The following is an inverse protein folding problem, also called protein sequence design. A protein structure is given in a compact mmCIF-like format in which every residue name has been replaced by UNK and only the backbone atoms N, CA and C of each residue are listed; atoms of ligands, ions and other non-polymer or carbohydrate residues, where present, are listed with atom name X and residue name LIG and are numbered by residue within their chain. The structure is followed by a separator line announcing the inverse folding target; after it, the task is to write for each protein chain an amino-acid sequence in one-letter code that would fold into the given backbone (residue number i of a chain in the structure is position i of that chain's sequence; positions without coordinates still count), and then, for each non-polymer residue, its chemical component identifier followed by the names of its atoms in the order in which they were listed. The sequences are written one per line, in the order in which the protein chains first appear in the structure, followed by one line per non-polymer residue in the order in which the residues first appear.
data_IF_522115339468
#
_entry.id   IF_522115339468
#
_cell.length_a   1.000
_cell.length_b   1.000
_cell.length_c   1.000
_cell.angle_alpha   90.00
_cell.angle_beta   90.00
_cell.angle_gamma   90.00
#
_symmetry.space_group_name_H-M   'P 1'
#
loop_
_entity.id
_entity.type
_entity.pdbx_description
1 polymer ?
#
# COMPACT_ATOMS: atom_id res chain seq x y z
N UNK A 1 0.04 7.67 -19.44
CA UNK A 1 -0.75 7.54 -18.47
C UNK A 1 -0.96 5.42 -19.04
N UNK A 2 -1.01 4.81 -18.35
CA UNK A 2 -1.30 3.60 -18.70
C UNK A 2 -2.38 3.56 -18.56
N UNK A 3 -3.57 3.12 -18.73
CA UNK A 3 -4.74 2.80 -18.24
C UNK A 3 -4.83 1.62 -18.02
N UNK A 4 -4.71 1.23 -16.41
CA UNK A 4 -5.26 -0.22 -15.87
C UNK A 4 -5.94 -1.13 -16.92
N UNK A 5 -6.18 -1.98 -17.91
CA UNK A 5 -7.17 -2.13 -18.42
C UNK A 5 -7.57 -3.47 -17.72
N UNK A 6 -8.17 -3.86 -17.22
CA UNK A 6 -8.38 -5.33 -16.77
C UNK A 6 -8.64 -6.72 -18.31
N UNK A 7 -8.40 -7.57 -17.54
CA UNK A 7 -7.98 -8.54 -18.38
C UNK A 7 -9.68 -8.79 -19.48
N UNK A 8 -9.09 -8.72 -20.92
CA UNK A 8 -10.55 -8.37 -21.63
C UNK A 8 -11.23 -10.11 -21.79
N UNK A 9 -12.73 -9.75 -22.31
CA UNK A 9 -12.91 -11.31 -21.83
C UNK A 9 -12.71 -12.04 -22.93
N UNK A 10 -11.20 -11.90 -24.05
CA UNK A 10 -10.77 -12.99 -24.69
C UNK A 10 -9.67 -13.45 -24.14
N UNK A 11 -8.87 -12.43 -23.30
CA UNK A 11 -8.24 -13.59 -22.24
C UNK A 11 -8.67 -14.05 -21.32
N UNK A 12 -9.39 -13.76 -20.65
CA UNK A 12 -10.50 -14.20 -19.92
C UNK A 12 -10.93 -16.14 -20.42
N UNK A 13 -11.00 -15.94 -21.50
CA UNK A 13 -11.83 -17.42 -22.21
C UNK A 13 -10.96 -18.02 -22.41
N UNK A 14 -9.44 -17.81 -22.67
CA UNK A 14 -8.24 -17.83 -23.43
C UNK A 14 -7.70 -19.12 -21.79
N UNK A 15 -7.42 -18.25 -20.76
CA UNK A 15 -7.07 -18.48 -19.20
C UNK A 15 -7.43 -20.19 -18.90
N UNK A 16 -9.38 -19.77 -18.62
CA UNK A 16 -10.36 -20.57 -18.68
C UNK A 16 -10.29 -22.33 -19.56
N UNK A 17 -9.57 -21.59 -20.36
CA UNK A 17 -9.27 -23.14 -21.77
C UNK A 17 -8.28 -23.87 -21.34
N UNK A 18 -6.99 -22.93 -20.95
CA UNK A 18 -5.95 -23.80 -20.50
C UNK A 18 -6.25 -24.81 -19.02
N UNK A 19 -6.87 -23.84 -18.14
CA UNK A 19 -7.31 -24.65 -17.26
C UNK A 19 -8.36 -26.28 -17.47
N UNK A 20 -9.31 -25.73 -18.44
CA UNK A 20 -9.66 -26.90 -18.89
C UNK A 20 -8.87 -27.93 -19.50
N UNK A 21 -8.32 -27.37 -20.32
CA UNK A 21 -7.70 -28.19 -21.40
C UNK A 21 -6.56 -29.36 -20.43
N UNK A 22 -6.32 -28.55 -19.46
CA UNK A 22 -5.18 -29.36 -18.39
C UNK A 22 -6.05 -30.37 -16.98
N UNK A 23 -7.33 -29.91 -16.93
CA UNK A 23 -7.92 -30.84 -16.29
C UNK A 23 -7.99 -31.98 -17.14
N UNK A 24 -8.32 -32.15 -18.49
CA UNK A 24 -9.01 -32.87 -19.29
C UNK A 24 -8.09 -33.93 -19.07
N UNK A 25 -6.57 -33.19 -19.52
CA UNK A 25 -5.22 -34.60 -19.43
C UNK A 25 -5.44 -35.25 -18.22
N UNK A 26 -5.25 -34.25 -16.95
CA UNK A 26 -5.47 -35.45 -15.92
C UNK A 26 -6.57 -36.76 -15.62
N UNK A 27 -7.95 -36.11 -16.27
CA UNK A 27 -8.74 -37.03 -15.85
C UNK A 27 -8.30 -38.30 -17.18
N UNK A 28 -7.78 -38.33 -18.01
CA UNK A 28 -7.27 -38.78 -19.17
C UNK A 28 -6.09 -39.74 -18.53
N UNK A 29 -5.32 -39.61 -17.93
CA UNK A 29 -4.00 -39.76 -17.21
C UNK A 29 -4.30 -40.60 -15.85
N UNK A 30 -5.08 -39.99 -15.74
CA UNK A 30 -5.57 -41.36 -13.97
C UNK A 30 -6.46 -42.59 -14.48
N UNK A 31 -7.67 -42.70 -15.83
CA UNK A 31 -8.00 -43.60 -16.04
C UNK A 31 -9.10 -43.96 -15.18
N UNK A 32 -9.82 -43.03 -14.50
CA UNK A 32 -11.05 -43.42 -14.27
C UNK A 32 -11.86 -44.82 -14.62
N UNK A 33 -12.38 -45.29 -13.46
CA UNK A 33 -13.89 -45.89 -14.03
C UNK A 33 -15.20 -45.88 -13.67
N UNK A 34 -16.03 -46.49 -14.21
CA UNK A 34 -17.11 -45.60 -14.07
C UNK A 34 -17.81 -45.38 -12.82
N UNK A 35 -17.55 -46.47 -11.85
CA UNK A 35 -17.81 -45.94 -10.52
C UNK A 35 -16.92 -45.28 -9.58
N UNK A 36 -15.61 -44.90 -10.19
CA UNK A 36 -14.71 -44.03 -10.02
C UNK A 36 -15.02 -42.59 -10.18
N UNK A 37 -15.41 -42.49 -11.55
CA UNK A 37 -16.39 -41.03 -11.98
C UNK A 37 -17.51 -40.82 -11.03
N UNK A 38 -18.25 -41.26 -10.77
CA UNK A 38 -19.41 -41.00 -10.59
C UNK A 38 -19.08 -40.72 -9.33
N UNK A 39 -17.95 -41.41 -8.06
CA UNK A 39 -17.43 -40.96 -6.67
C UNK A 39 -16.95 -39.37 -6.81
N UNK A 40 -16.34 -39.17 -7.98
CA UNK A 40 -16.02 -37.75 -7.73
C UNK A 40 -17.18 -36.60 -8.46
N UNK A 41 -17.99 -37.25 -8.97
CA UNK A 41 -18.99 -36.15 -9.27
C UNK A 41 -19.99 -35.84 -8.17
N UNK A 42 -19.81 -37.12 -7.50
CA UNK A 42 -20.78 -36.56 -5.72
C UNK A 42 -20.24 -36.19 -5.11
N UNK A 43 -18.81 -36.06 -4.70
CA UNK A 43 -18.22 -34.82 -4.41
C UNK A 43 -17.73 -33.91 -5.20
N UNK A 44 -18.33 -33.49 -5.87
CA UNK A 44 -17.85 -32.07 -7.41
C UNK A 44 -17.63 -30.90 -6.37
N UNK A 45 -18.49 -30.72 -5.23
CA UNK A 45 -18.10 -29.52 -4.52
C UNK A 45 -16.46 -29.51 -4.24
N UNK A 46 -15.76 -30.45 -3.36
CA UNK A 46 -14.81 -30.49 -2.82
C UNK A 46 -13.51 -30.68 -3.94
N UNK A 47 -13.69 -30.93 -5.11
CA UNK A 47 -13.33 -31.12 -6.41
C UNK A 47 -12.85 -30.01 -6.93
N UNK A 48 -14.22 -29.03 -6.55
CA UNK A 48 -14.28 -27.45 -7.03
C UNK A 48 -13.35 -26.53 -6.32
N UNK A 49 -13.60 -26.68 -5.24
CA UNK A 49 -12.87 -25.62 -3.92
C UNK A 49 -11.43 -26.22 -4.37
N UNK A 50 -11.05 -27.53 -4.36
CA UNK A 50 -9.73 -28.01 -4.72
C UNK A 50 -8.53 -27.20 -5.87
N UNK A 51 -9.69 -27.40 -7.08
CA UNK A 51 -9.18 -26.63 -7.74
C UNK A 51 -9.04 -25.48 -8.13
N UNK A 52 -9.88 -24.41 -7.14
CA UNK A 52 -10.07 -23.38 -7.35
C UNK A 52 -8.97 -22.66 -6.45
N UNK A 53 -8.79 -23.53 -5.64
CA UNK A 53 -7.36 -23.36 -4.47
C UNK A 53 -5.96 -23.66 -5.27
N UNK A 54 -5.46 -24.04 -5.95
CA UNK A 54 -4.46 -24.46 -7.14
C UNK A 54 -4.48 -23.56 -7.67
N UNK A 55 -5.86 -23.28 -8.56
CA UNK A 55 -5.73 -22.10 -9.86
C UNK A 55 -5.63 -21.00 -9.36
N UNK A 56 -5.91 -20.62 -7.94
CA UNK A 56 -5.77 -19.13 -7.62
C UNK A 56 -4.28 -18.57 -7.22
N UNK A 57 -4.00 -19.52 -7.14
CA UNK A 57 -1.91 -19.90 -6.76
C UNK A 57 -1.57 -19.78 -7.90
N UNK A 58 -1.52 -20.75 -8.68
CA UNK A 58 -1.06 -20.76 -9.92
C UNK A 58 -1.24 -19.23 -10.88
N UNK A 59 -2.30 -18.64 -10.94
CA UNK A 59 -3.07 -17.70 -11.96
C UNK A 59 -1.74 -16.37 -11.02
N UNK A 60 -2.37 -16.37 -9.63
CA UNK A 60 -1.52 -14.92 -9.04
C UNK A 60 -0.08 -15.24 -9.29
N UNK A 61 0.80 -16.56 -9.26
CA UNK A 61 2.39 -16.48 -9.30
C UNK A 61 2.21 -15.94 -11.21
N UNK A 62 1.68 -16.65 -11.86
CA UNK A 62 1.89 -16.40 -13.38
C UNK A 62 1.21 -14.80 -13.86
N UNK A 63 0.26 -14.22 -12.91
CA UNK A 63 -0.18 -12.73 -13.09
C UNK A 63 0.77 -11.95 -12.62
N UNK A 64 2.06 -11.88 -11.79
CA UNK A 64 3.03 -11.21 -11.41
C UNK A 64 3.82 -10.88 -12.30
N UNK A 65 4.18 -9.53 -12.72
CA UNK A 65 5.39 -9.70 -13.80
C UNK A 65 6.67 -10.02 -12.64
N UNK A 66 7.97 -10.05 -13.72
CA UNK A 66 9.01 -10.68 -13.22
C UNK A 66 9.87 -9.44 -13.26
N UNK A 67 9.35 -8.54 -13.83
CA UNK A 67 10.42 -7.23 -13.79
C UNK A 67 10.40 -7.45 -12.01
N UNK A 68 11.68 -6.35 -11.86
CA UNK A 68 12.66 -6.42 -10.43
C UNK A 68 12.15 -7.48 -9.30
N UNK A 69 12.06 -8.91 -9.73
CA UNK A 69 11.81 -10.31 -9.25
C UNK A 69 12.63 -10.35 -8.03
N UNK A 70 14.06 -10.19 -8.63
CA UNK A 70 15.19 -10.29 -7.58
C UNK A 70 15.04 -9.60 -6.34
N UNK A 71 14.62 -8.15 -6.60
CA UNK A 71 14.34 -7.39 -5.61
C UNK A 71 13.62 -7.52 -4.40
N UNK A 72 13.65 -8.55 -3.62
CA UNK A 72 12.87 -9.05 -2.74
C UNK A 72 13.91 -9.67 -2.32
N UNK A 73 13.74 -9.74 -0.44
CA UNK A 73 14.26 -10.47 0.70
C UNK A 73 13.10 -10.70 1.51
N UNK A 74 13.60 -12.03 2.24
CA UNK A 74 13.26 -12.37 3.11
C UNK A 74 12.78 -11.20 4.22
N UNK A 75 11.87 -11.49 5.42
CA UNK A 75 11.55 -10.28 6.02
C UNK A 75 10.27 -10.76 7.44
N UNK A 76 11.40 -10.78 9.08
CA UNK A 76 10.63 -10.70 9.54
C UNK A 76 10.33 -9.98 10.17
N UNK A 77 10.66 -8.95 10.40
CA UNK A 77 10.07 -7.75 10.70
C UNK A 77 8.36 -7.09 10.51
N UNK A 78 7.97 -6.23 11.94
CA UNK A 78 6.62 -6.33 12.11
C UNK A 78 6.27 -5.64 12.54
N UNK A 79 4.94 -5.18 13.29
CA UNK A 79 4.33 -4.21 14.39
C UNK A 79 5.01 -4.70 15.79
N UNK A 80 6.04 -4.36 16.18
CA UNK A 80 6.39 -4.73 17.55
C UNK A 80 6.18 -3.56 19.01
N UNK A 81 5.95 -2.41 17.97
CA UNK A 81 5.61 -1.12 19.52
C UNK A 81 4.35 -0.97 19.55
N UNK A 82 3.23 -1.96 19.69
CA UNK A 82 2.32 -2.26 19.83
C UNK A 82 1.07 -1.82 19.23
N UNK A 83 1.42 -1.35 18.04
CA UNK A 83 0.45 -1.16 16.95
C UNK A 83 -0.57 -2.72 16.89
N UNK A 84 -1.64 -2.24 16.74
CA UNK A 84 -2.60 -4.06 16.34
C UNK A 84 -3.32 -3.84 15.14
N UNK A 85 -4.26 -2.22 15.09
CA UNK A 85 -4.85 -2.29 14.26
C UNK A 85 -5.49 -0.77 14.31
N UNK A 86 -5.87 -0.18 12.89
CA UNK A 86 -6.11 1.49 12.76
C UNK A 86 -7.05 1.83 14.18
N UNK A 87 -7.44 3.16 14.90
CA UNK A 87 -8.17 3.64 15.90
C UNK A 87 -9.16 3.88 14.77
N UNK A 88 -10.39 4.17 15.52
CA UNK A 88 -11.48 4.61 14.30
C UNK A 88 -11.26 5.99 13.85
N UNK A 89 -12.26 6.21 12.85
CA UNK A 89 -12.36 7.27 11.89
C UNK A 89 -12.61 8.83 12.80
N UNK A 90 -13.27 8.33 13.60
CA UNK A 90 -13.56 9.36 14.44
C UNK A 90 -12.13 9.62 15.55
N UNK A 91 -11.48 9.05 16.35
CA UNK A 91 -10.40 9.09 16.90
C UNK A 91 -9.30 9.52 15.92
N UNK A 92 -9.16 9.25 14.74
CA UNK A 92 -8.10 9.69 13.69
C UNK A 92 -8.22 10.91 13.55
N UNK A 93 -9.67 11.54 13.06
CA UNK A 93 -10.28 12.95 12.60
C UNK A 93 -9.59 13.81 14.01
N UNK A 94 -10.28 13.17 15.47
CA UNK A 94 -10.19 14.16 16.63
C UNK A 94 -8.85 14.59 16.92
N UNK A 95 -7.95 13.75 16.13
CA UNK A 95 -6.57 13.77 16.48
C UNK A 95 -5.94 14.56 15.88
N UNK A 96 -6.54 14.84 14.20
CA UNK A 96 -6.46 15.51 12.81
C UNK A 96 -6.68 17.21 13.35
N UNK A 97 -7.73 17.07 13.76
CA UNK A 97 -8.12 18.62 14.38
C UNK A 97 -7.56 19.30 15.56
N UNK A 98 -6.98 18.54 16.50
CA UNK A 98 -5.69 19.30 17.55
C UNK A 98 -4.85 19.75 16.37
N UNK A 99 -4.23 18.61 15.47
CA UNK A 99 -2.65 18.84 15.49
C UNK A 99 -2.95 19.90 14.65
N UNK A 100 -4.39 20.48 13.07
CA UNK A 100 -4.13 20.83 11.83
C UNK A 100 -5.72 21.70 12.39
N UNK A 101 -5.78 22.85 13.50
CA UNK A 101 -6.78 23.49 13.47
C UNK A 101 -7.52 23.59 11.89
N UNK A 102 -9.04 23.64 12.25
CA UNK A 102 -9.70 23.69 10.45
C UNK A 102 -9.96 22.60 9.46
N UNK A 103 -8.79 21.13 9.77
CA UNK A 103 -8.92 20.24 8.47
C UNK A 103 -10.24 19.91 8.67
N UNK A 104 -11.00 20.26 9.26
CA UNK A 104 -12.77 19.82 8.54
C UNK A 104 -13.42 18.57 8.83
N UNK A 105 -13.66 17.72 8.59
CA UNK A 105 -14.33 16.51 8.54
C UNK A 105 -14.53 15.44 7.63
N UNK A 106 -14.18 14.26 8.29
CA UNK A 106 -14.60 13.01 7.37
C UNK A 106 -16.08 12.32 7.17
N UNK A 107 -16.16 11.85 5.82
CA UNK A 107 -17.25 11.04 6.02
C UNK A 107 -17.55 9.40 6.79
N UNK A 108 -17.48 9.35 7.84
CA UNK A 108 -17.44 7.91 8.88
C UNK A 108 -17.88 7.43 8.16
N UNK A 109 -19.20 7.40 7.52
CA UNK A 109 -20.01 6.09 7.12
C UNK A 109 -19.21 5.00 6.31
N UNK A 110 -18.02 5.74 5.74
CA UNK A 110 -17.17 4.90 4.60
C UNK A 110 -16.34 3.66 5.77
N UNK A 111 -16.51 3.72 6.84
CA UNK A 111 -15.65 2.71 7.49
C UNK A 111 -16.44 1.68 8.20
N UNK A 112 -17.92 2.07 7.74
CA UNK A 112 -19.18 1.18 8.11
C UNK A 112 -18.91 -0.05 7.26
N UNK A 113 -18.33 0.25 6.04
CA UNK A 113 -18.15 -0.75 5.08
C UNK A 113 -17.21 -1.93 5.54
N UNK A 114 -16.88 -3.10 4.96
CA UNK A 114 -15.70 -4.42 5.24
C UNK A 114 -14.55 -3.77 4.54
N UNK A 115 -13.53 -3.87 5.26
CA UNK A 115 -12.31 -3.61 5.02
C UNK A 115 -11.86 -4.36 4.06
N UNK A 116 -11.11 -3.61 2.49
CA UNK A 116 -10.53 -4.18 1.68
C UNK A 116 -9.80 -5.40 1.71
N UNK A 117 -9.88 -6.34 0.83
CA UNK A 117 -8.71 -7.69 1.26
C UNK A 117 -7.30 -6.97 1.22
N UNK A 118 -6.28 -7.34 2.23
CA UNK A 118 -5.06 -6.50 2.76
C UNK A 118 -4.80 -5.25 2.87
N UNK A 119 -6.03 -4.69 3.14
CA UNK A 119 -5.78 -3.76 4.30
C UNK A 119 -6.16 -3.60 5.32
N UNK A 120 -4.92 -3.04 6.51
CA UNK A 120 -4.97 -3.07 7.88
C UNK A 120 -6.21 -2.34 8.35
N UNK A 121 -7.06 -1.56 7.62
CA UNK A 121 -8.11 -0.83 7.98
C UNK A 121 -8.36 0.42 7.45
N UNK A 122 -9.21 1.58 7.97
CA UNK A 122 -9.64 2.77 7.62
C UNK A 122 -8.59 3.78 7.94
N UNK A 123 -7.99 4.49 7.02
CA UNK A 123 -7.42 5.59 7.87
C UNK A 123 -7.62 7.02 7.30
N UNK A 124 -7.99 7.91 8.30
CA UNK A 124 -8.25 9.39 7.79
C UNK A 124 -7.24 9.83 7.49
N UNK A 125 -7.56 10.63 6.23
CA UNK A 125 -6.34 11.40 5.11
C UNK A 125 -6.89 12.53 4.71
N UNK A 126 -6.00 14.18 5.67
CA UNK A 126 -6.95 15.31 4.85
C UNK A 126 -6.55 15.31 3.26
N UNK A 127 -7.12 15.94 2.37
CA UNK A 127 -6.62 16.78 1.40
C UNK A 127 -5.32 17.63 1.70
N UNK A 128 -4.51 17.47 1.28
CA UNK A 128 -3.06 18.09 1.40
C UNK A 128 -3.29 19.74 1.41
N UNK A 129 -4.43 19.62 0.63
CA UNK A 129 -4.95 21.03 -0.37
C UNK A 129 -5.45 21.72 1.09
N UNK A 130 -5.74 21.26 2.06
CA UNK A 130 -6.24 22.04 3.54
C UNK A 130 -5.14 22.50 4.30
N UNK A 131 -4.30 22.05 4.06
CA UNK A 131 -3.00 22.21 5.34
C UNK A 131 -1.85 23.02 4.16
N UNK A 132 -1.51 23.05 3.29
CA UNK A 132 -0.75 24.02 2.37
C UNK A 132 -0.99 23.98 0.94
N UNK A 133 -0.44 25.18 0.42
CA UNK A 133 -0.47 25.41 -1.44
C UNK A 133 0.05 24.40 -2.28
N UNK A 134 1.30 24.10 -1.70
CA UNK A 134 1.92 22.81 -2.95
C UNK A 134 2.10 21.62 -1.89
N UNK A 135 2.04 20.64 -2.14
CA UNK A 135 2.14 19.34 -2.06
C UNK A 135 3.47 19.10 -1.35
N UNK A 136 4.50 19.34 -1.17
CA UNK A 136 6.02 19.68 -0.41
C UNK A 136 5.56 20.27 0.82
N UNK A 137 4.89 21.42 1.03
CA UNK A 137 4.83 22.15 2.01
C UNK A 137 3.99 21.65 3.05
N UNK A 138 3.12 20.57 2.51
CA UNK A 138 2.15 19.89 3.13
C UNK A 138 2.97 19.07 4.15
N UNK A 139 3.66 18.06 3.21
CA UNK A 139 5.25 17.09 3.94
C UNK A 139 5.96 17.91 5.17
N UNK A 140 6.06 18.75 4.51
CA UNK A 140 6.84 19.94 5.54
C UNK A 140 5.86 19.88 7.17
N UNK A 141 4.76 20.44 6.92
CA UNK A 141 3.64 20.81 8.15
C UNK A 141 3.68 19.63 8.89
N UNK A 142 4.10 18.63 8.50
CA UNK A 142 3.22 16.83 8.70
C UNK A 142 4.58 16.48 9.78
N UNK A 143 5.55 16.65 8.95
CA UNK A 143 6.86 16.15 9.45
C UNK A 143 7.25 17.50 10.89
N UNK A 144 6.55 18.45 10.92
CA UNK A 144 6.63 19.33 11.63
C UNK A 144 6.02 19.06 12.98
N UNK A 145 4.67 18.34 12.40
CA UNK A 145 3.85 17.67 13.97
C UNK A 145 4.25 16.81 14.28
N UNK A 146 4.97 15.65 13.40
CA UNK A 146 5.29 14.21 14.20
C UNK A 146 6.35 14.71 14.94
N UNK A 147 7.61 16.02 14.50
CA UNK A 147 8.86 16.36 15.90
C UNK A 147 7.78 16.86 16.63
N UNK A 148 7.06 17.86 16.64
CA UNK A 148 6.41 18.29 17.71
C UNK A 148 5.64 17.14 18.67
N UNK A 149 4.59 15.91 18.08
CA UNK A 149 4.11 15.21 18.99
C UNK A 149 5.13 14.61 19.31
N UNK A 150 6.05 14.25 19.27
CA UNK A 150 7.27 13.12 19.69
C UNK A 150 8.37 14.25 20.53
N UNK A 151 7.35 15.16 21.37
CA UNK A 151 8.50 15.96 21.99
C UNK A 151 10.13 16.74 21.29
N UNK A 152 10.23 16.45 20.42
CA UNK A 152 11.51 16.97 19.17
C UNK A 152 12.30 15.58 18.65
N UNK A 153 11.70 14.51 19.52
CA UNK A 153 12.64 12.88 18.77
C UNK A 153 12.10 12.46 17.89
N UNK A 154 12.60 13.31 16.68
CA UNK A 154 12.25 13.31 14.95
C UNK A 154 13.74 14.14 14.46
N UNK A 155 13.61 13.51 13.84
CA UNK A 155 14.95 13.86 12.30
C UNK A 155 14.81 13.92 11.14
N UNK A 156 15.00 14.86 10.43
CA UNK A 156 14.84 15.06 9.09
C UNK A 156 15.85 15.47 8.62
N UNK A 157 16.25 14.16 7.64
CA UNK A 157 17.51 14.45 6.69
C UNK A 157 17.36 15.15 5.58
N UNK A 158 15.99 15.42 5.08
CA UNK A 158 15.83 16.14 3.62
C UNK A 158 15.69 17.71 4.44
N UNK A 159 15.59 18.06 5.40
CA UNK A 159 15.79 19.79 5.85
C UNK A 159 16.15 20.31 5.09
N UNK A 160 14.92 21.47 4.85
CA UNK A 160 15.10 22.15 3.51
C UNK A 160 15.72 21.82 1.72
N UNK A 161 14.85 20.35 1.63
CA UNK A 161 15.19 20.09 0.22
C UNK A 161 13.84 19.52 -0.27
N UNK A 162 12.71 19.57 0.23
CA UNK A 162 11.50 19.09 0.13
C UNK A 162 10.80 20.47 -0.33
N UNK A 163 10.97 20.61 -1.24
CA UNK A 163 10.09 21.62 -2.46
C UNK A 163 9.87 20.78 -3.53
N UNK A 164 9.10 21.77 -4.86
CA UNK A 164 8.04 20.72 -6.27
C UNK A 164 9.03 20.53 -6.91
N UNK A 165 10.38 20.80 -6.81
CA UNK A 165 11.61 20.19 -7.83
C UNK A 165 11.70 19.42 -7.25
N UNK A 166 11.69 18.78 -6.45
CA UNK A 166 12.27 17.53 -5.65
C UNK A 166 11.41 16.34 -4.92
N UNK A 167 10.21 16.94 -4.24
CA UNK A 167 9.19 15.89 -3.87
C UNK A 167 8.14 16.02 -4.94
N UNK A 168 7.85 15.03 -5.12
CA UNK A 168 6.35 14.84 -6.18
C UNK A 168 5.57 13.45 -5.40
N UNK A 169 3.98 13.41 -5.85
CA UNK A 169 3.65 12.55 -5.94
C UNK A 169 3.84 11.37 -7.61
N UNK A 170 3.68 10.42 -7.59
CA UNK A 170 3.67 9.17 -8.45
C UNK A 170 2.29 9.81 -8.85
N UNK A 171 2.30 9.99 -10.50
CA UNK A 171 0.98 10.35 -11.45
C UNK A 171 -0.02 9.18 -11.30
N UNK A 172 -0.07 7.82 -10.74
CA UNK A 172 -0.82 6.78 -10.15
C UNK A 172 -1.58 7.68 -8.89
N UNK A 173 -0.56 7.80 -8.27
CA UNK A 173 -1.28 7.91 -6.51
C UNK A 173 -2.14 9.42 -6.57
N UNK A 174 -1.42 10.73 -7.40
CA UNK A 174 -1.57 11.99 -7.52
C UNK A 174 -2.93 11.57 -8.78
N UNK A 175 -3.36 10.54 -9.47
CA UNK A 175 -4.94 10.13 -10.17
C UNK A 175 -5.43 9.93 -9.22
N UNK A 176 -5.35 8.74 -7.96
CA UNK A 176 -6.32 8.13 -7.43
C UNK A 176 -7.20 8.91 -6.39
N UNK A 177 -5.71 9.52 -5.62
CA UNK A 177 -6.15 10.41 -4.48
C UNK A 177 -7.07 11.83 -5.22
N UNK A 178 -6.81 12.03 -6.42
CA UNK A 178 -7.94 13.00 -7.61
C UNK A 178 -9.09 12.26 -7.07
N UNK A 179 -9.53 10.97 -7.68
CA UNK A 179 -10.48 10.40 -7.75
C UNK A 179 -11.17 10.59 -6.50
N UNK A 180 -10.86 10.20 -5.32
CA UNK A 180 -11.27 9.48 -3.94
C UNK A 180 -11.79 11.46 -3.55
N UNK A 181 -10.60 11.94 -4.19
CA UNK A 181 -11.35 13.97 -3.31
C UNK A 181 -12.22 14.12 -4.39
N UNK A 182 -12.98 13.94 -5.52
CA UNK A 182 -13.92 13.79 -6.02
C UNK A 182 -15.06 13.42 -5.99
N UNK A 183 -14.97 12.10 -5.50
CA UNK A 183 -16.02 11.28 -4.22
C UNK A 183 -16.06 11.64 -3.52
N UNK A 184 -15.95 11.99 -2.55
CA UNK A 184 -15.65 12.57 -0.97
C UNK A 184 -15.33 14.20 -1.23
N UNK A 185 -15.92 14.36 -2.52
CA UNK A 185 -15.99 16.36 -2.95
C UNK A 185 -16.62 17.06 -1.57
N UNK A 186 -17.41 16.60 -0.56
CA UNK A 186 -18.03 17.08 0.54
C UNK A 186 -17.75 17.40 1.71
N UNK A 187 -16.28 16.37 1.80
CA UNK A 187 -15.29 16.28 2.91
C UNK A 187 -13.64 16.66 2.43
N UNK A 188 -13.36 17.08 4.08
CA UNK A 188 -12.08 17.32 3.90
C UNK A 188 -11.44 16.48 3.87
N UNK A 189 -11.52 15.50 5.11
CA UNK A 189 -10.40 14.64 5.38
C UNK A 189 -11.02 13.17 4.49
N UNK A 190 -10.45 12.75 3.96
CA UNK A 190 -10.84 11.39 3.03
C UNK A 190 -10.62 9.97 3.78
N UNK A 191 -11.48 9.38 3.77
CA UNK A 191 -11.36 7.83 4.02
C UNK A 191 -11.08 7.06 3.16
N UNK A 192 -9.69 6.17 3.38
CA UNK A 192 -9.08 5.94 2.95
C UNK A 192 -8.64 3.89 3.12
N UNK A 193 -8.83 3.27 2.50
CA UNK A 193 -8.45 1.68 3.32
C UNK A 193 -6.92 1.67 2.68
N UNK A 194 -6.14 1.15 3.65
CA UNK A 194 -4.52 1.22 3.40
C UNK A 194 -3.86 0.32 4.68
N UNK A 195 -2.06 0.33 4.92
CA UNK A 195 -1.72 -0.69 5.41
C UNK A 195 -0.46 -0.08 5.52
N UNK A 196 1.05 0.11 6.61
CA UNK A 196 1.79 0.25 7.10
C UNK A 196 3.17 -0.12 6.73
N UNK A 197 3.14 -0.92 5.59
CA UNK A 197 4.19 -1.47 4.93
C UNK A 197 4.11 -3.31 4.70
N UNK A 198 3.09 -3.79 5.82
CA UNK A 198 3.70 -5.15 6.25
C UNK A 198 3.37 -6.42 4.96
N UNK A 199 2.62 -5.64 3.94
CA UNK A 199 2.08 -6.46 2.83
C UNK A 199 3.50 -6.89 1.86
N UNK A 200 4.00 -5.57 1.97
CA UNK A 200 5.53 -5.36 0.90
C UNK A 200 6.57 -5.71 1.26
N UNK A 201 7.04 -6.72 3.05
CA UNK A 201 8.43 -5.67 3.48
C UNK A 201 9.04 -6.74 3.11
N UNK A 202 10.54 -6.56 3.29
CA UNK A 202 11.53 -7.02 1.99
C UNK A 202 11.27 -6.97 0.57
N UNK A 203 10.31 -5.81 0.22
CA UNK A 203 10.66 -5.72 -1.24
C UNK A 203 11.02 -4.19 -1.62
N UNK A 204 12.18 -4.21 -2.67
CA UNK A 204 12.28 -2.80 -2.85
C UNK A 204 10.82 -2.00 -3.39
N UNK A 205 10.78 -1.00 -3.01
CA UNK A 205 9.81 0.21 -3.76
C UNK A 205 9.65 -0.06 -5.12
N UNK A 206 10.22 0.01 -5.79
CA UNK A 206 9.92 -0.67 -7.57
C UNK A 206 9.71 -2.22 -7.78
N UNK A 207 9.73 -3.10 -7.17
CA UNK A 207 9.19 -4.62 -6.93
C UNK A 207 7.95 -4.22 -6.16
N UNK A 208 7.50 -3.06 -5.09
CA UNK A 208 6.19 -3.23 -4.67
C UNK A 208 5.41 -2.68 -5.82
N UNK A 209 5.69 -1.69 -6.11
CA UNK A 209 5.00 -0.71 -7.35
C UNK A 209 4.64 -1.49 -8.38
N UNK A 210 5.50 -2.55 -8.95
CA UNK A 210 5.25 -3.75 -9.69
C UNK A 210 3.77 -4.90 -9.77
N UNK A 211 4.05 -5.22 -8.01
CA UNK A 211 3.31 -6.23 -7.32
C UNK A 211 1.99 -5.38 -6.99
N UNK A 212 1.82 -4.17 -7.02
CA UNK A 212 0.41 -3.59 -6.51
C UNK A 212 -0.99 -4.52 -7.23
N UNK A 213 -1.71 -4.65 -6.81
CA UNK A 213 -3.17 -4.98 -7.42
C UNK A 213 -3.36 -3.94 -8.32
N UNK A 214 -4.22 -4.20 -9.34
CA UNK A 214 -5.21 -3.02 -9.90
C UNK A 214 -5.72 -2.02 -8.80
N UNK A 215 -6.70 -2.57 -8.16
CA UNK A 215 -7.08 -1.14 -7.33
C UNK A 215 -5.91 -1.00 -6.23
N UNK A 216 -4.76 -1.05 -6.14
CA UNK A 216 -3.89 -1.09 -4.91
C UNK A 216 -2.58 0.47 -5.30
N UNK A 217 -2.78 1.19 -4.59
CA UNK A 217 -1.58 2.68 -5.43
C UNK A 217 -0.57 2.52 -3.80
N UNK A 218 0.60 3.11 -3.72
CA UNK A 218 1.79 3.69 -2.72
C UNK A 218 1.08 4.57 -2.20
N UNK A 219 1.28 4.75 -1.34
CA UNK A 219 1.28 5.73 -0.55
C UNK A 219 2.10 6.87 -0.16
N UNK A 220 2.22 8.52 -0.47
CA UNK A 220 3.12 9.11 -0.27
C UNK A 220 3.70 9.84 1.16
N UNK A 221 4.47 10.29 1.48
CA UNK A 221 5.19 10.97 2.84
C UNK A 221 4.03 11.53 3.30
N UNK A 222 3.04 12.16 2.72
CA UNK A 222 2.14 13.29 3.07
C UNK A 222 0.96 12.27 4.03
N UNK A 223 0.94 11.08 3.23
CA UNK A 223 -0.21 10.25 4.10
C UNK A 223 0.02 9.77 4.99
N UNK A 224 1.79 8.23 4.86
CA UNK A 224 2.21 7.76 5.65
C UNK A 224 2.51 8.59 7.00
N UNK A 225 2.86 9.90 7.29
CA UNK A 225 3.25 11.17 8.34
C UNK A 225 1.68 11.74 9.16
N UNK A 226 0.95 11.62 7.93
CA UNK A 226 -0.90 11.61 8.47
C UNK A 226 -1.05 10.54 9.35
N UNK A 227 -0.82 8.76 9.02
CA UNK A 227 -1.01 7.78 9.80
C UNK A 227 0.00 7.35 11.01
N UNK A 228 1.07 8.44 10.95
CA UNK A 228 1.98 8.39 11.95
C UNK A 228 1.07 9.11 13.04
N UNK A 229 1.42 10.28 12.93
CA UNK A 229 0.63 11.08 13.53
C UNK A 229 -0.54 11.01 14.66
N UNK A 230 -1.48 10.01 13.82
CA UNK A 230 -2.64 9.51 14.27
C UNK A 230 -2.50 7.76 15.01
N UNK A 231 -1.23 7.60 14.90
CA UNK A 231 -0.82 6.17 15.32
C UNK A 231 0.37 5.97 15.83
N UNK A 232 0.69 7.26 16.79
CA UNK A 232 2.40 7.28 17.34
C UNK A 232 2.92 6.21 18.11
N UNK A 233 2.02 4.96 18.59
CA UNK A 233 2.02 3.50 18.40
C UNK A 233 3.45 2.96 17.50
N UNK A 234 3.14 3.43 16.27
CA UNK A 234 4.26 2.94 15.05
C UNK A 234 5.51 3.91 15.35
N UNK A 235 6.56 2.79 15.19
CA UNK A 235 8.00 3.41 14.90
C UNK A 235 8.81 3.49 16.11
N UNK A 236 8.25 2.85 16.97
CA UNK A 236 8.73 3.46 18.31
C UNK A 236 9.74 2.27 19.20
N UNK A 237 10.52 1.46 17.94
CA UNK A 237 11.39 0.65 18.33
C UNK A 237 12.38 0.54 17.18
N UNK A 238 13.77 -0.72 17.04
CA UNK A 238 14.48 0.24 15.98
C UNK A 238 14.06 -1.83 15.21
N UNK A 239 13.21 -2.46 16.16
CA UNK A 239 12.84 -3.34 15.33
C UNK A 239 11.69 -3.62 14.80
N UNK A 240 10.91 -2.14 14.61
CA UNK A 240 9.78 -2.13 14.01
C UNK A 240 10.22 -1.93 12.29
N UNK A 241 8.93 -2.16 11.95
CA UNK A 241 8.99 -2.46 10.22
C UNK A 241 8.91 -1.00 9.96
N UNK A 242 10.17 -0.39 9.13
CA UNK A 242 10.20 0.29 8.39
C UNK A 242 9.64 0.70 6.82
N UNK A 243 8.78 1.91 7.11
CA UNK A 243 7.99 2.56 6.18
C UNK A 243 8.54 3.39 4.54
N UNK A 244 8.32 2.05 3.65
CA UNK A 244 8.81 3.04 2.60
C UNK A 244 7.41 3.84 2.00
N UNK A 245 7.51 5.46 1.63
CA UNK A 245 6.54 6.50 0.97
C UNK A 245 6.37 5.73 -0.47
N UNK A 246 6.09 4.69 -0.99
CA UNK A 246 5.95 4.18 -2.40
C UNK A 246 5.13 5.20 -3.08
N UNK A 247 3.98 6.03 -2.75
CA UNK A 247 3.29 7.05 -3.21
C UNK A 247 4.27 8.05 -3.83
N UNK A 248 5.21 8.11 -3.45
CA UNK A 248 6.14 9.51 -4.07
C UNK A 248 7.72 9.47 -4.73
N UNK A 249 7.78 9.90 -5.28
CA UNK A 249 8.94 10.05 -5.73
C UNK A 249 10.10 11.52 -5.20
N UNK A 250 11.57 10.71 -4.95
CA UNK A 250 12.52 11.91 -4.46
C UNK A 250 13.26 12.30 -5.35
N UNK A 251 13.89 13.61 -5.56
CA UNK A 251 15.09 14.05 -6.45
C UNK A 251 15.90 14.37 -5.60
N UNK A 252 17.24 13.00 -5.28
CA UNK A 252 18.69 13.13 -4.27
C UNK A 252 19.56 14.76 -5.07
N UNK A 253 19.87 15.55 -4.51
CA UNK A 253 20.80 16.19 -5.06
C UNK A 253 22.20 15.63 -4.86
N UNK A 254 22.40 14.94 -4.34
CA UNK A 254 23.51 13.59 -4.64
C UNK A 254 23.27 12.28 -5.94
N UNK A 255 22.61 12.15 -6.41
CA UNK A 255 22.10 11.45 -7.14
C UNK A 255 22.31 11.89 -8.82
N UNK A 256 22.68 10.87 -9.80
CA UNK A 256 23.38 11.91 -11.13
C UNK A 256 21.65 11.47 -11.93
N UNK A 257 20.71 10.75 -11.48
CA UNK A 257 19.40 10.56 -11.96
C UNK A 257 18.81 11.35 -11.13
N UNK A 258 17.26 11.70 -11.95
CA UNK A 258 16.33 12.35 -11.17
C UNK A 258 14.90 11.72 -10.75
N UNK A 259 14.52 11.65 -9.48
CA UNK A 259 13.16 10.93 -9.38
C UNK A 259 13.76 9.31 -9.44
N UNK A 260 15.24 9.06 -8.48
CA UNK A 260 14.81 7.89 -8.69
C UNK A 260 14.90 7.39 -6.85
N UNK A 261 14.34 8.56 -5.98
CA UNK A 261 14.84 7.83 -4.84
C UNK A 261 13.20 7.92 -4.39
N UNK A 262 13.04 6.99 -3.24
CA UNK A 262 11.57 6.95 -2.49
C UNK A 262 11.42 7.61 -0.88
N UNK A 263 10.85 8.42 -0.45
CA UNK A 263 10.72 8.90 0.74
C UNK A 263 10.73 7.38 1.62
N UNK A 264 11.31 7.65 3.29
CA UNK A 264 10.66 6.81 4.21
C UNK A 264 10.66 6.96 5.48
N UNK A 265 10.41 6.73 6.33
CA UNK A 265 10.36 6.61 8.04
C UNK A 265 11.01 5.52 8.65
N UNK A 266 11.49 5.86 9.40
CA UNK A 266 12.39 4.33 10.03
C UNK A 266 12.27 5.25 11.61
N UNK A 267 12.93 3.94 12.48
CA UNK A 267 13.19 4.35 14.01
C UNK A 267 14.57 4.35 14.29
N UNK A 268 15.59 4.61 14.20
CA UNK A 268 17.11 4.32 14.93
C UNK A 268 16.92 5.91 15.82
N UNK A 269 18.68 5.31 17.06
CA UNK A 269 18.78 6.44 18.19
C UNK A 269 17.98 6.80 19.11
N UNK A 270 16.57 6.07 18.89
CA UNK A 270 15.42 6.53 20.18
C UNK A 270 14.99 7.54 19.50
N UNK A 271 14.81 8.08 18.16
CA UNK A 271 14.00 8.72 17.68
C UNK A 271 13.08 8.31 15.80
N UNK A 272 12.27 9.30 15.71
CA UNK A 272 11.87 8.59 13.93
C UNK A 272 12.45 9.38 12.85
N UNK A 273 12.75 8.92 11.95
CA UNK A 273 14.03 9.68 10.84
C UNK A 273 12.83 9.77 10.12
N UNK A 274 13.15 10.37 9.08
CA UNK A 274 12.03 11.05 7.79
C UNK A 274 14.23 10.79 6.87
N UNK A 275 13.65 10.75 5.88
CA UNK A 275 15.18 10.51 5.06
C UNK A 275 14.52 9.75 3.22
N UNK A 276 15.42 9.74 2.07
CA UNK A 276 14.76 9.28 1.02
C UNK A 276 16.33 8.07 0.49
N UNK A 277 15.98 7.44 -0.46
CA UNK A 277 16.74 6.52 -0.51
C UNK A 277 16.40 5.71 -1.85
N UNK A 278 17.26 5.05 -2.59
CA UNK A 278 16.94 4.43 -3.99
C UNK A 278 16.15 3.75 -3.82
N UNK A 279 14.97 3.59 -4.71
CA UNK A 279 14.02 2.68 -4.31
C UNK A 279 13.62 1.46 -4.95
N UNK A 280 15.45 1.08 -5.44
CA UNK A 280 15.58 -0.51 -5.74
C UNK A 280 16.52 -0.66 -4.72
N UNK A 281 16.49 -0.48 -3.27
CA UNK A 281 17.68 -1.56 -2.96
C UNK A 281 16.25 -2.30 -2.44
N UNK A 282 16.09 -3.73 -2.35
CA UNK A 282 15.08 -4.59 -1.16
C UNK A 282 16.24 -4.61 0.33
N UNK A 283 15.06 -4.42 0.99
CA UNK A 283 15.39 -4.55 2.83
C UNK A 283 14.70 -5.18 3.63
N UNK A 284 14.90 -6.19 4.54
CA UNK A 284 14.51 -7.12 5.36
C UNK A 284 13.70 -5.81 6.36
N UNK A 285 13.86 -4.48 5.99
CA UNK A 285 13.66 -3.64 7.59
C UNK A 285 12.62 -3.00 7.29
N UNK A 286 12.46 -2.99 5.40
CA UNK A 286 11.08 -2.28 5.20
C UNK A 286 10.16 -2.54 4.41
N UNK A 287 8.99 -1.75 4.05
CA UNK A 287 7.68 -2.57 3.56
C UNK A 287 6.96 -1.37 2.86
N UNK A 288 6.68 -1.45 1.77
CA UNK A 288 5.86 0.12 1.11
C UNK A 288 4.38 -0.04 1.49
N UNK A 289 4.03 1.05 2.05
CA UNK A 289 3.27 1.64 2.49
C UNK A 289 1.80 1.85 1.20
N UNK A 290 0.73 1.54 1.74
CA UNK A 290 0.00 1.26 0.31
C UNK A 290 -1.89 1.16 0.32
N UNK A 291 -2.74 2.07 -0.15
CA UNK A 291 -4.05 1.94 -0.06
C UNK A 291 -4.85 1.19 -1.15
N UNK A 292 -5.91 0.53 -1.02
CA UNK A 292 -7.00 0.20 -1.93
C UNK A 292 -7.92 0.95 -2.15
N UNK A 293 -8.23 1.08 -3.38
CA UNK A 293 -9.37 1.42 -3.42
C UNK A 293 -10.40 0.41 -3.80
N UNK A 294 -12.26 0.45 -3.83
CA UNK A 294 -12.95 -0.24 -4.45
C UNK A 294 -12.67 -0.30 -6.02
N UNK A 295 -13.10 -2.14 -6.50
CA UNK A 295 -13.07 -1.77 -8.03
C UNK A 295 -14.48 -1.95 -7.88
N UNK A 296 -14.68 -1.05 -9.15
CA UNK A 296 -16.04 -0.33 -9.51
C UNK A 296 -16.33 -2.22 -10.75
#
# INVERSE_FOLDING_TARGET
MQTITQATAGQIKQINRFASDAVEKVLTELGLDNPGAQRVIEHGDEFAEAIRTVTLASLKDLSVSDKFKDEEVESNYGYLSGYRKPKSITEQTNILRQIFPGVGFADEKLAEREVPANAEGWFAIPKWQTIAPTYSEAVQKVLDAIKKARNGKFYNYRDGQLNDSRLRQTAKTASVFQKLSDEQKDHDILVVAGQFGLRHRGRSVRRAREVFSVNELGLGAFAVGIMILTHAERLQHYDDLWIDCAGDEFDDPDADVRFVHAPYFLFDGGEVEFDAVWFGGASGFYGSASAFVPQD
#
